data_IF_089874781469
#
_entry.id   IF_089874781469
#
_cell.length_a   1.000
_cell.length_b   1.000
_cell.length_c   1.000
_cell.angle_alpha   90.00
_cell.angle_beta   90.00
_cell.angle_gamma   90.00
#
_symmetry.space_group_name_H-M   'P 1'
#
loop_
_entity.id
_entity.type
_entity.pdbx_description
1 polymer ?
#
# COMPACT_ATOMS: atom_id res chain seq x y z
N UNK A 1 0.36 19.13 29.62
CA UNK A 1 0.52 18.93 28.47
C UNK A 1 0.41 17.81 27.99
N UNK A 2 -0.58 17.30 26.76
CA UNK A 2 -1.08 16.49 26.87
C UNK A 2 0.37 15.98 25.85
N UNK A 3 0.93 14.55 25.79
CA UNK A 3 1.80 14.19 25.28
C UNK A 3 1.20 13.79 23.84
N UNK A 4 1.50 14.43 22.79
CA UNK A 4 1.08 13.55 21.40
C UNK A 4 1.58 12.62 21.18
N UNK A 5 1.08 10.92 21.49
CA UNK A 5 1.12 9.68 20.80
C UNK A 5 0.12 9.63 20.37
N UNK A 6 0.87 8.69 18.89
CA UNK A 6 0.10 7.92 18.10
C UNK A 6 -0.03 6.43 18.74
N UNK A 7 -0.98 6.06 18.35
CA UNK A 7 -1.77 4.48 18.39
C UNK A 7 -0.79 3.96 17.47
N UNK A 8 -0.53 2.74 17.86
CA UNK A 8 0.29 1.63 17.17
C UNK A 8 0.08 1.49 15.74
N UNK A 9 -1.07 1.48 15.59
CA UNK A 9 -1.77 1.08 14.09
C UNK A 9 -1.20 2.79 13.02
N UNK A 10 -1.36 3.80 13.64
CA UNK A 10 -1.30 5.25 12.98
C UNK A 10 -0.05 5.24 12.85
N UNK A 11 1.14 4.77 13.63
CA UNK A 11 2.64 5.05 13.63
C UNK A 11 2.77 4.05 12.47
N UNK A 12 2.13 2.59 12.26
CA UNK A 12 2.51 1.74 11.43
C UNK A 12 1.81 2.17 9.71
N UNK A 13 0.64 2.62 9.76
CA UNK A 13 0.01 3.13 8.66
C UNK A 13 0.84 4.44 8.22
N UNK A 14 1.27 5.30 9.17
CA UNK A 14 2.42 6.72 8.66
C UNK A 14 3.68 6.22 8.36
N UNK A 15 4.73 5.12 8.84
CA UNK A 15 5.23 4.12 8.13
C UNK A 15 5.27 3.85 6.89
N UNK A 16 4.18 2.92 6.58
CA UNK A 16 3.74 2.56 5.47
C UNK A 16 3.44 3.55 4.40
N UNK A 17 3.02 4.16 4.60
CA UNK A 17 2.56 5.66 3.43
C UNK A 17 3.76 5.83 3.38
N UNK A 18 4.62 6.21 4.18
CA UNK A 18 6.17 7.19 3.87
C UNK A 18 7.05 6.13 2.91
N UNK A 19 7.14 4.70 3.19
CA UNK A 19 7.68 3.85 2.19
C UNK A 19 7.17 3.97 0.65
N UNK A 20 6.16 3.76 0.44
CA UNK A 20 5.17 3.95 -0.28
C UNK A 20 5.26 4.88 -1.55
N UNK A 21 5.53 6.16 -0.66
CA UNK A 21 5.68 7.34 -0.85
C UNK A 21 7.15 8.15 -2.00
N UNK A 22 8.17 7.08 -0.88
CA UNK A 22 9.56 7.14 -1.26
C UNK A 22 9.90 6.22 -2.71
N UNK A 23 9.49 5.30 -2.87
CA UNK A 23 9.39 4.39 -3.82
C UNK A 23 9.13 5.12 -4.88
N UNK A 24 7.58 5.74 -4.70
CA UNK A 24 7.43 6.46 -5.88
C UNK A 24 8.11 7.82 -6.74
N UNK A 25 8.71 8.36 -5.74
CA UNK A 25 9.91 9.39 -5.85
C UNK A 25 10.64 8.65 -6.64
N UNK A 26 11.38 7.76 -6.21
CA UNK A 26 13.16 7.59 -6.58
C UNK A 26 12.77 6.39 -7.58
N UNK A 27 11.64 5.61 -7.91
CA UNK A 27 11.63 4.68 -9.56
C UNK A 27 10.73 5.08 -10.38
N UNK A 28 11.40 4.83 -11.46
CA UNK A 28 10.54 5.55 -12.81
C UNK A 28 8.77 4.33 -13.31
N UNK A 29 9.38 2.92 -12.72
CA UNK A 29 8.76 2.45 -12.89
C UNK A 29 7.65 1.17 -12.20
N UNK A 30 7.53 1.89 -10.94
CA UNK A 30 7.38 0.98 -9.85
C UNK A 30 5.88 0.01 -10.31
N UNK A 31 5.63 -1.68 -9.40
CA UNK A 31 4.34 -2.08 -9.81
C UNK A 31 3.88 -2.16 -8.06
N UNK A 32 2.70 -2.53 -7.69
CA UNK A 32 2.58 -3.28 -6.82
C UNK A 32 1.95 -4.87 -7.24
N UNK A 33 2.28 -5.87 -6.21
CA UNK A 33 2.10 -6.94 -6.45
C UNK A 33 0.78 -6.79 -5.40
N UNK A 34 -0.66 -7.75 -6.22
CA UNK A 34 -1.47 -7.31 -5.37
C UNK A 34 -1.82 -9.76 -5.59
N UNK A 35 -2.10 -10.00 -4.56
CA UNK A 35 -2.39 -11.47 -4.16
C UNK A 35 -4.12 -11.90 -4.50
N UNK A 36 -4.34 -10.55 -4.26
CA UNK A 36 -6.45 -10.87 -3.61
C UNK A 36 -6.21 -11.16 -2.08
N UNK A 37 -5.29 -11.51 -1.78
CA UNK A 37 -5.09 -11.89 -0.04
C UNK A 37 -5.37 -10.29 0.95
N UNK A 38 -5.62 -10.68 2.13
CA UNK A 38 -5.61 -9.57 3.25
C UNK A 38 -4.65 -8.97 3.44
N UNK A 39 -3.05 -9.21 3.00
CA UNK A 39 -2.03 -8.39 3.55
C UNK A 39 -1.93 -7.32 2.08
N UNK A 40 -2.37 -7.67 0.57
CA UNK A 40 -1.93 -7.34 -0.24
C UNK A 40 -3.49 -5.89 -0.08
N UNK A 41 -4.12 -6.83 -0.09
CA UNK A 41 -5.40 -5.58 0.68
C UNK A 41 -5.27 -4.50 1.61
N UNK A 42 -4.58 -4.62 2.78
CA UNK A 42 -4.20 -3.59 3.29
C UNK A 42 -3.19 -2.51 3.10
N UNK A 43 -2.49 -3.58 2.00
CA UNK A 43 -1.21 -2.77 1.04
C UNK A 43 -1.78 -1.74 0.20
N UNK A 44 -3.02 -2.13 -0.78
CA UNK A 44 -3.93 -1.32 -1.45
C UNK A 44 -4.43 -0.06 -0.95
N UNK A 45 -5.04 -0.33 0.35
CA UNK A 45 -5.54 0.82 1.30
C UNK A 45 -4.55 1.69 1.39
N UNK A 46 -3.44 1.34 2.09
CA UNK A 46 -2.32 2.38 2.59
C UNK A 46 -1.73 3.34 1.20
N UNK A 47 -1.91 2.26 -0.05
CA UNK A 47 -1.27 3.20 -1.39
C UNK A 47 -2.38 3.93 -1.48
N UNK A 48 -3.45 3.91 -1.49
CA UNK A 48 -4.85 5.08 -1.75
C UNK A 48 -4.18 5.85 -0.52
N UNK A 49 -4.52 5.83 0.49
CA UNK A 49 -4.21 6.83 1.82
C UNK A 49 -2.67 7.66 1.08
N UNK A 50 -1.75 6.98 0.46
CA UNK A 50 -0.52 7.54 0.59
C UNK A 50 -0.78 8.70 -0.81
N UNK A 51 -1.82 8.58 -1.76
CA UNK A 51 -1.66 8.91 -3.00
C UNK A 51 -2.75 10.02 -3.13
N UNK A 52 -3.87 10.09 -2.12
CA UNK A 52 -5.45 10.78 -1.77
C UNK A 52 -4.59 12.40 -1.84
N UNK A 53 -5.33 13.27 -2.79
CA UNK A 53 -6.69 12.97 -3.70
C UNK A 53 -6.46 12.10 -4.26
N UNK A 54 -5.49 11.88 -5.29
CA UNK A 54 -4.50 11.35 -7.08
C UNK A 54 -5.25 10.22 -6.67
N UNK A 55 -4.50 9.55 -8.19
CA UNK A 55 -4.76 8.00 -8.64
C UNK A 55 -3.36 7.82 -8.43
N UNK A 56 -3.10 6.07 -7.64
CA UNK A 56 -2.22 5.24 -7.80
C UNK A 56 -0.94 5.85 -8.92
N UNK A 57 0.25 6.26 -8.54
CA UNK A 57 1.09 6.63 -10.17
C UNK A 57 1.64 5.15 -10.33
N UNK A 58 0.96 4.16 -10.07
CA UNK A 58 1.74 3.32 -10.77
C UNK A 58 0.86 1.71 -10.50
N UNK A 59 0.88 0.68 -11.46
CA UNK A 59 0.03 -0.29 -11.86
C UNK A 59 0.28 -1.02 -10.76
N UNK A 60 -1.02 -2.50 -10.78
CA UNK A 60 -1.32 -3.25 -10.00
C UNK A 60 -0.92 -4.68 -10.80
N UNK A 61 -0.30 -5.57 -10.17
CA UNK A 61 -0.11 -6.81 -10.89
C UNK A 61 -0.43 -7.89 -9.88
N UNK A 62 -1.12 -8.73 -11.02
CA UNK A 62 -1.52 -10.02 -10.10
C UNK A 62 -1.15 -10.79 -11.01
N UNK A 63 -0.23 -12.18 -10.37
CA UNK A 63 0.43 -13.12 -10.99
C UNK A 63 -0.85 -14.30 -10.47
N UNK A 64 -1.15 -14.11 -12.12
CA UNK A 64 -2.49 -15.75 -11.70
C UNK A 64 -1.62 -17.23 -12.00
N UNK A 65 -1.97 -17.99 -11.22
CA UNK A 65 -0.76 -19.49 -10.93
C UNK A 65 -1.81 -20.40 -11.83
N UNK A 66 -3.36 -20.01 -12.27
CA UNK A 66 -4.65 -21.07 -12.60
C UNK A 66 -4.73 -22.22 -11.66
N UNK A 67 -4.46 -21.65 -10.21
CA UNK A 67 -4.67 -22.99 -9.13
C UNK A 67 -5.10 -21.67 -8.25
N UNK A 68 -6.01 -20.74 -8.26
CA UNK A 68 -6.17 -20.18 -7.55
C UNK A 68 -7.93 -20.62 -7.14
N UNK A 69 -8.61 -19.85 -5.68
CA UNK A 69 -9.69 -20.39 -5.75
C UNK A 69 -11.01 -20.33 -6.52
N UNK A 70 -11.03 -20.63 -7.51
CA UNK A 70 -12.97 -20.44 -7.87
C UNK A 70 -13.56 -19.99 -7.10
N UNK A 71 -13.77 -18.95 -6.17
CA UNK A 71 -14.86 -18.57 -5.72
C UNK A 71 -15.83 -19.75 -5.08
#
# INVERSE_FOLDING_TARGET
>A
MSTYRLTHLRQLEAESIHIIREVAAEFERPVMLYSVGKDSAVMLRLAQKAFRPGTLPFPLLHVDTTFKFSD
#
